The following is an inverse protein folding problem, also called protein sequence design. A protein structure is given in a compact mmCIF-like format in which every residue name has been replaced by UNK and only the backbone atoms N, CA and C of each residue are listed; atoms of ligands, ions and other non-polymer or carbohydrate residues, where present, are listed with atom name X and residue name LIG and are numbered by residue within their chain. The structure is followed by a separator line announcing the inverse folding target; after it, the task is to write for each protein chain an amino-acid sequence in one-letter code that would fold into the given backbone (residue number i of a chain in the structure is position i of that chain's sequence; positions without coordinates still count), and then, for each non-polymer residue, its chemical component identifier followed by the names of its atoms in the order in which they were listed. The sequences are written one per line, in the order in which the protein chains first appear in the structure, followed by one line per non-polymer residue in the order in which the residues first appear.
data_IF_745038383802
#
_entry.id   IF_745038383802
#
_cell.length_a   1.000
_cell.length_b   1.000
_cell.length_c   1.000
_cell.angle_alpha   90.00
_cell.angle_beta   90.00
_cell.angle_gamma   90.00
#
_symmetry.space_group_name_H-M   'P 1'
#
loop_
_entity.id
_entity.type
_entity.pdbx_description
1 polymer ?
#
# COMPACT_ATOMS: atom_id res chain seq x y z
N UNK A 1 57.91 -58.34 45.18
CA UNK A 1 56.65 -59.03 45.39
C UNK A 1 55.69 -58.56 45.36
N UNK A 2 54.79 -58.37 44.58
CA UNK A 2 52.85 -57.97 45.04
C UNK A 2 52.56 -57.09 43.78
N UNK A 3 52.10 -58.12 43.04
CA UNK A 3 50.80 -57.89 41.86
C UNK A 3 49.47 -57.05 42.35
N UNK A 4 48.76 -56.48 41.14
CA UNK A 4 47.37 -56.20 41.08
C UNK A 4 46.87 -55.51 41.64
N UNK A 5 46.32 -54.32 40.86
CA UNK A 5 45.57 -54.07 39.11
C UNK A 5 44.44 -53.71 39.80
N UNK A 6 44.18 -52.79 38.33
CA UNK A 6 42.66 -52.64 37.80
C UNK A 6 42.39 -51.30 36.92
N UNK A 7 41.84 -51.46 35.67
CA UNK A 7 41.60 -50.70 34.60
C UNK A 7 40.76 -49.27 35.39
N UNK A 8 40.95 -48.42 34.42
CA UNK A 8 39.73 -47.59 33.94
C UNK A 8 40.31 -46.64 32.68
N UNK A 9 39.31 -46.20 31.60
CA UNK A 9 39.37 -46.29 30.30
C UNK A 9 38.59 -44.58 29.97
N UNK A 10 39.06 -43.58 29.56
CA UNK A 10 38.69 -42.64 28.22
C UNK A 10 39.78 -42.04 27.50
N UNK A 11 39.88 -42.44 26.24
CA UNK A 11 38.80 -42.24 25.20
C UNK A 11 38.79 -40.42 25.24
N UNK A 12 39.89 -39.99 23.88
CA UNK A 12 40.34 -38.66 23.32
C UNK A 12 39.58 -37.54 23.24
N UNK A 13 39.86 -36.39 23.55
CA UNK A 13 39.62 -35.25 22.49
C UNK A 13 40.34 -34.90 21.68
N UNK A 14 40.03 -34.99 20.29
CA UNK A 14 40.33 -34.42 19.34
C UNK A 14 39.62 -32.84 19.12
N UNK A 15 40.07 -32.11 19.43
CA UNK A 15 39.72 -30.59 18.78
C UNK A 15 40.34 -30.17 17.89
N UNK A 16 39.48 -30.65 16.59
CA UNK A 16 39.34 -30.39 14.95
C UNK A 16 38.41 -29.32 15.07
N UNK A 17 39.23 -27.88 15.19
CA UNK A 17 38.39 -27.15 13.76
C UNK A 17 36.90 -26.74 13.52
N UNK A 18 36.55 -25.33 13.96
CA UNK A 18 35.20 -24.87 13.21
C UNK A 18 35.45 -23.00 13.30
N UNK A 19 36.19 -22.91 12.48
CA UNK A 19 35.94 -21.82 12.32
C UNK A 19 34.58 -21.62 11.10
N UNK A 20 33.71 -20.97 12.00
CA UNK A 20 32.59 -20.35 11.25
C UNK A 20 32.42 -19.10 10.53
N UNK A 21 33.02 -18.85 9.37
CA UNK A 21 33.05 -17.80 8.33
C UNK A 21 31.43 -17.91 7.98
N UNK A 22 30.86 -16.89 9.06
CA UNK A 22 29.89 -16.47 8.50
C UNK A 22 30.32 -15.55 6.88
N UNK A 23 29.79 -16.12 6.05
CA UNK A 23 29.23 -15.99 4.55
C UNK A 23 28.54 -14.98 5.03
N UNK A 24 28.84 -13.70 4.91
CA UNK A 24 27.66 -12.31 4.57
C UNK A 24 27.72 -12.66 3.46
N UNK A 25 26.56 -13.28 3.11
CA UNK A 25 25.67 -13.42 1.31
C UNK A 25 25.68 -11.50 1.38
N UNK A 26 25.92 -10.79 0.46
CA UNK A 26 25.69 -9.54 -0.35
C UNK A 26 24.47 -9.34 -0.45
N UNK A 27 22.89 -9.09 0.45
CA UNK A 27 21.97 -8.83 0.26
C UNK A 27 22.46 -8.16 -1.18
N UNK A 28 22.11 -8.53 -2.46
CA UNK A 28 22.11 -7.87 -3.54
C UNK A 28 20.64 -7.12 -3.21
N UNK A 29 20.75 -5.57 -3.00
CA UNK A 29 19.46 -4.66 -3.06
C UNK A 29 18.95 -4.93 -4.41
N UNK A 30 18.16 -5.63 -5.00
CA UNK A 30 17.59 -5.13 -5.99
C UNK A 30 16.83 -3.97 -6.59
N UNK A 31 17.78 -3.08 -7.55
CA UNK A 31 17.51 -1.62 -7.65
C UNK A 31 15.55 -1.47 -7.32
N UNK A 32 14.72 -0.91 -6.28
CA UNK A 32 13.83 -0.67 -6.15
C UNK A 32 13.03 0.08 -7.25
N UNK A 33 12.53 -0.33 -7.96
CA UNK A 33 11.60 0.13 -9.33
C UNK A 33 10.29 1.25 -8.45
N UNK A 34 10.30 1.92 -9.13
CA UNK A 34 9.12 2.71 -9.16
C UNK A 34 7.75 2.35 -8.87
N UNK A 35 6.67 2.55 -8.36
CA UNK A 35 5.26 1.76 -8.58
C UNK A 35 4.60 2.65 -9.55
N UNK A 36 4.61 1.97 -10.88
CA UNK A 36 3.28 2.09 -11.64
C UNK A 36 1.94 1.88 -11.44
N UNK A 37 1.08 2.76 -11.46
CA UNK A 37 -0.27 3.11 -11.46
C UNK A 37 -1.26 2.33 -12.96
N UNK A 38 -1.56 1.27 -12.97
CA UNK A 38 -2.08 0.83 -13.96
C UNK A 38 -3.65 1.28 -14.22
N UNK A 39 -4.16 1.33 -13.08
CA UNK A 39 -5.38 1.87 -13.47
C UNK A 39 -6.19 3.05 -12.30
N UNK A 40 -6.69 3.93 -12.30
CA UNK A 40 -7.69 4.47 -10.95
C UNK A 40 -9.08 5.24 -11.65
N UNK A 41 -10.03 4.48 -11.12
CA UNK A 41 -11.47 4.43 -11.07
C UNK A 41 -12.08 5.35 -9.86
N UNK A 42 -13.03 6.24 -10.20
CA UNK A 42 -13.68 7.06 -9.37
C UNK A 42 -15.09 6.61 -9.34
N UNK A 43 -15.67 6.20 -8.22
CA UNK A 43 -17.06 5.46 -8.03
C UNK A 43 -17.62 6.29 -7.24
N UNK A 44 -19.47 6.56 -8.26
CA UNK A 44 -20.55 6.98 -8.22
C UNK A 44 -21.83 6.42 -8.56
N UNK A 45 -22.81 6.60 -7.68
CA UNK A 45 -24.07 6.17 -8.19
C UNK A 45 -25.19 7.37 -8.16
N UNK A 46 -25.53 7.18 -9.61
CA UNK A 46 -25.52 6.59 -10.58
C UNK A 46 -23.73 6.14 -11.13
N UNK A 47 -23.74 5.37 -11.82
CA UNK A 47 -22.23 4.91 -12.46
C UNK A 47 -21.87 6.25 -13.65
N UNK A 48 -20.78 6.93 -13.45
CA UNK A 48 -20.57 7.57 -14.10
C UNK A 48 -18.91 6.84 -14.78
N UNK A 49 -18.64 6.44 -16.09
CA UNK A 49 -17.70 5.56 -16.13
C UNK A 49 -16.56 6.53 -16.36
N UNK A 50 -15.94 6.70 -14.86
CA UNK A 50 -14.57 7.74 -14.61
C UNK A 50 -13.42 7.04 -14.67
N UNK A 51 -12.71 6.79 -15.23
CA UNK A 51 -11.43 5.43 -15.17
C UNK A 51 -10.29 6.58 -16.47
N UNK A 52 -9.04 6.59 -15.55
CA UNK A 52 -7.71 6.85 -15.77
C UNK A 52 -6.67 5.74 -15.84
N UNK A 53 -6.00 6.01 -16.45
CA UNK A 53 -4.57 4.87 -16.14
C UNK A 53 -3.66 5.52 -15.51
N UNK A 54 -3.52 7.04 -15.73
CA UNK A 54 -2.60 7.93 -15.16
C UNK A 54 -2.15 8.12 -13.72
N UNK A 55 -1.74 8.48 -13.02
CA UNK A 55 -1.18 9.00 -11.90
C UNK A 55 -1.81 10.67 -12.26
N UNK A 56 -1.82 12.04 -11.18
CA UNK A 56 -2.37 12.91 -11.26
C UNK A 56 -3.52 13.62 -12.66
N UNK A 57 -4.18 12.06 -12.54
CA UNK A 57 -5.88 12.07 -12.81
C UNK A 57 -6.67 13.17 -12.47
N UNK A 58 -7.47 13.73 -13.52
CA UNK A 58 -8.53 14.96 -12.96
C UNK A 58 -9.83 14.18 -13.80
N UNK A 59 -10.74 13.75 -13.02
CA UNK A 59 -12.14 13.52 -12.84
C UNK A 59 -13.57 14.22 -12.82
N UNK A 60 -13.44 14.42 -13.78
CA UNK A 60 -14.77 15.88 -13.70
C UNK A 60 -16.44 15.16 -13.85
N UNK A 61 -16.62 15.49 -12.10
CA UNK A 61 -17.74 15.35 -12.29
C UNK A 61 -18.54 16.96 -11.52
N UNK A 62 -18.20 17.85 -12.51
CA UNK A 62 -18.86 19.60 -12.35
C UNK A 62 -20.45 19.34 -13.28
N UNK A 63 -20.64 18.47 -14.26
CA UNK A 63 -21.75 18.22 -15.10
C UNK A 63 -22.58 17.18 -14.12
N UNK A 64 -22.14 16.21 -12.74
CA UNK A 64 -23.20 15.55 -12.59
C UNK A 64 -24.45 16.40 -11.72
N UNK A 65 -25.23 15.75 -11.29
CA UNK A 65 -26.39 16.19 -10.67
C UNK A 65 -26.08 16.06 -9.14
N UNK A 66 -26.72 16.91 -8.57
CA UNK A 66 -26.36 16.97 -6.49
C UNK A 66 -26.65 15.55 -5.86
N UNK A 67 -27.66 14.56 -6.45
CA UNK A 67 -28.05 13.56 -5.88
C UNK A 67 -27.23 12.25 -6.73
N UNK A 68 -26.21 12.79 -6.84
CA UNK A 68 -24.86 11.72 -7.12
C UNK A 68 -24.35 11.39 -6.18
N UNK A 69 -24.26 10.12 -5.55
CA UNK A 69 -23.55 9.80 -4.54
C UNK A 69 -21.84 9.55 -4.66
N UNK A 70 -20.71 9.82 -4.64
CA UNK A 70 -19.46 9.27 -4.84
C UNK A 70 -19.25 8.45 -3.77
N UNK A 71 -19.30 7.46 -3.92
CA UNK A 71 -18.92 6.31 -2.90
C UNK A 71 -16.94 6.52 -2.67
N UNK A 72 -16.21 6.17 -3.67
CA UNK A 72 -15.01 6.13 -3.22
C UNK A 72 -14.25 6.38 -4.70
N UNK A 73 -12.63 5.24 -4.66
CA UNK A 73 -12.30 5.35 -5.59
C UNK A 73 -11.35 3.84 -5.70
N UNK A 74 -11.25 3.47 -6.30
CA UNK A 74 -10.46 2.34 -6.65
C UNK A 74 -8.68 2.59 -7.35
N UNK A 75 -7.87 1.97 -7.20
CA UNK A 75 -6.45 1.87 -7.80
C UNK A 75 -6.30 0.89 -7.35
N UNK A 76 -5.06 0.19 -8.85
CA UNK A 76 -4.55 -0.91 -9.80
C UNK A 76 -2.96 -0.19 -9.51
N UNK A 77 -2.23 -1.03 -8.89
CA UNK A 77 -0.84 -0.92 -9.28
C UNK A 77 -0.01 -1.77 -9.88
N UNK A 78 0.81 -2.05 -10.32
CA UNK A 78 1.95 -3.11 -11.15
C UNK A 78 2.47 -4.48 -10.11
N UNK A 79 2.33 -3.56 -9.45
CA UNK A 79 3.14 -4.46 -8.41
C UNK A 79 2.48 -4.69 -6.74
N UNK A 80 3.25 -5.27 -5.90
CA UNK A 80 2.29 -5.43 -4.40
C UNK A 80 3.01 -4.18 -3.73
N UNK A 81 2.26 -3.20 -2.86
CA UNK A 81 3.03 -2.10 -2.24
C UNK A 81 1.91 -1.97 -1.06
N UNK A 82 1.98 -0.91 -0.50
CA UNK A 82 1.14 -0.01 0.55
C UNK A 82 1.23 1.41 -0.05
N UNK A 83 -0.29 1.24 -0.22
CA UNK A 83 -1.32 3.29 -0.30
C UNK A 83 -1.13 3.93 1.14
N UNK A 84 -0.26 4.79 1.56
CA UNK A 84 -0.86 5.36 1.86
C UNK A 84 -1.06 7.05 2.04
N UNK A 85 -2.36 7.17 2.03
CA UNK A 85 -3.32 8.36 2.02
C UNK A 85 -2.77 9.68 3.04
N UNK A 86 -2.72 11.21 2.63
CA UNK A 86 -2.36 12.04 3.60
C UNK A 86 -3.36 12.58 4.23
N UNK A 87 -5.18 12.14 3.72
CA UNK A 87 -5.85 12.77 4.13
C UNK A 87 -6.82 11.99 5.33
N UNK A 88 -5.83 10.57 5.22
CA UNK A 88 -6.33 9.81 6.21
C UNK A 88 -5.26 9.10 7.17
N UNK A 89 -4.73 8.67 8.24
CA UNK A 89 -4.25 7.83 8.90
C UNK A 89 -4.17 6.46 8.82
N UNK A 90 -5.15 6.20 7.36
CA UNK A 90 -4.88 4.52 7.13
C UNK A 90 -4.06 4.12 5.92
N UNK A 91 -3.40 2.95 5.80
CA UNK A 91 -2.67 2.26 4.87
C UNK A 91 -3.50 1.24 4.48
N UNK A 92 -3.69 1.48 3.09
CA UNK A 92 -3.99 0.03 2.29
C UNK A 92 -3.46 -0.87 1.28
N UNK A 93 -3.32 -1.58 1.73
CA UNK A 93 -2.06 -2.63 1.22
C UNK A 93 -3.34 -2.62 -0.16
N UNK A 94 -1.94 -2.80 -1.38
CA UNK A 94 -2.28 -3.30 -2.82
C UNK A 94 -1.67 -4.61 -2.86
N UNK A 95 -2.45 -5.10 -3.72
CA UNK A 95 -2.05 -6.38 -4.81
C UNK A 95 -1.28 -5.99 -5.85
N UNK A 96 -0.44 -6.71 -6.48
CA UNK A 96 -0.10 -6.24 -7.53
C UNK A 96 -0.95 -6.70 -8.45
N UNK A 97 -1.74 -5.98 -9.74
CA UNK A 97 -2.24 -6.24 -10.68
C UNK A 97 -3.85 -6.12 -10.30
N UNK A 98 -4.29 -6.12 -8.82
CA UNK A 98 -5.86 -6.07 -8.71
C UNK A 98 -6.42 -4.75 -7.99
N UNK A 99 -7.74 -4.40 -8.34
CA UNK A 99 -7.71 -3.13 -7.57
C UNK A 99 -8.18 -3.24 -6.19
N UNK A 100 -8.10 -2.08 -5.50
CA UNK A 100 -8.20 -1.96 -4.43
C UNK A 100 -8.86 -0.77 -3.77
N UNK A 101 -9.71 -0.66 -3.42
CA UNK A 101 -10.99 -0.04 -2.83
C UNK A 101 -10.88 0.72 -2.00
N UNK A 102 -11.15 2.22 -1.75
CA UNK A 102 -10.80 3.32 -1.00
C UNK A 102 -12.41 3.80 -1.10
N UNK A 103 -12.95 3.91 0.36
CA UNK A 103 -14.17 4.76 0.46
C UNK A 103 -14.01 5.76 1.14
N UNK A 104 -15.10 6.55 0.20
CA UNK A 104 -14.58 8.53 0.36
C UNK A 104 -15.31 8.52 2.03
N UNK A 105 -15.77 7.46 2.45
CA UNK A 105 -16.37 7.89 3.78
C UNK A 105 -15.51 7.58 5.16
N UNK A 106 -14.04 6.74 4.85
CA UNK A 106 -12.93 6.65 5.15
C UNK A 106 -12.19 8.26 5.19
N UNK A 107 -12.06 8.51 4.21
CA UNK A 107 -11.07 10.12 3.92
C UNK A 107 -12.02 11.02 4.50
N UNK A 108 -13.54 11.41 4.79
CA UNK A 108 -14.03 12.49 5.52
C UNK A 108 -14.20 12.64 7.05
N UNK A 109 -14.03 13.20 7.89
CA UNK A 109 -14.43 12.55 9.37
C UNK A 109 -15.58 13.09 9.16
N UNK A 110 -16.85 12.26 9.39
CA UNK A 110 -18.21 12.71 10.10
C UNK A 110 -19.18 12.48 8.99
N UNK A 111 -18.46 11.35 7.89
CA UNK A 111 -19.42 10.96 6.74
C UNK A 111 -19.63 9.57 6.65
N UNK A 112 -19.39 8.78 7.31
CA UNK A 112 -19.43 7.42 8.14
C UNK A 112 -21.02 7.08 8.24
N UNK A 113 -21.07 6.13 6.87
CA UNK A 113 -22.74 5.61 6.69
C UNK A 113 -22.79 4.68 5.38
N UNK A 114 -21.63 4.55 4.79
CA UNK A 114 -21.32 3.06 3.91
C UNK A 114 -22.09 3.68 2.68
N UNK A 115 -22.80 4.31 2.01
CA UNK A 115 -23.45 5.18 0.95
C UNK A 115 -22.80 5.96 0.16
N UNK A 116 -21.74 6.23 0.80
CA UNK A 116 -21.07 7.30 -0.15
C UNK A 116 -21.17 8.82 0.54
N UNK A 117 -20.90 9.95 -0.51
CA UNK A 117 -21.54 10.93 0.03
C UNK A 117 -21.55 11.87 -1.46
N UNK A 118 -22.72 12.62 -1.21
CA UNK A 118 -23.73 13.53 -2.34
C UNK A 118 -22.66 14.22 -2.64
N UNK A 119 -22.52 14.60 -4.15
CA UNK A 119 -21.86 16.12 -4.88
C UNK A 119 -22.73 17.26 -4.22
N UNK A 120 -23.84 17.31 -4.19
CA UNK A 120 -24.60 18.67 -3.01
C UNK A 120 -23.25 18.87 -1.66
N UNK A 121 -23.13 18.13 -1.07
CA UNK A 121 -22.22 18.01 0.21
C UNK A 121 -21.01 18.02 -0.43
N UNK A 122 -20.12 17.00 -0.66
CA UNK A 122 -19.22 17.40 -1.30
C UNK A 122 -18.63 18.55 -2.05
N UNK A 123 -19.87 19.24 -2.76
CA UNK A 123 -19.52 20.83 -3.39
C UNK A 123 -19.73 21.59 -2.20
N UNK A 124 -20.59 21.49 -0.62
CA UNK A 124 -20.47 22.59 -0.10
C UNK A 124 -19.32 22.04 1.04
N UNK A 125 -18.58 21.18 1.18
CA UNK A 125 -17.08 20.61 2.07
C UNK A 125 -15.98 21.41 0.94
N UNK A 126 -15.63 20.97 -0.03
CA UNK A 126 -14.63 21.02 -1.61
C UNK A 126 -14.81 22.32 -2.26
N UNK A 127 -16.26 22.72 -2.20
CA UNK A 127 -16.01 23.98 -3.31
C UNK A 127 -15.75 23.37 -4.70
N UNK A 128 -15.08 23.63 -5.06
CA UNK A 128 -15.09 23.12 -7.24
C UNK A 128 -13.74 22.53 -7.15
N UNK A 129 -13.01 21.46 -6.47
CA UNK A 129 -12.24 20.27 -6.58
C UNK A 129 -11.64 19.75 -5.10
N UNK A 130 -11.38 18.40 -5.42
CA UNK A 130 -10.77 17.98 -3.95
C UNK A 130 -9.29 17.03 -4.59
N UNK A 131 -8.69 17.61 -4.16
CA UNK A 131 -7.40 16.74 -4.47
C UNK A 131 -6.82 15.56 -3.61
N UNK A 132 -6.77 14.12 -3.54
CA UNK A 132 -6.71 13.18 -3.37
C UNK A 132 -4.95 12.77 -3.07
N UNK A 133 -3.83 12.59 -2.21
CA UNK A 133 -2.40 12.97 -2.23
C UNK A 133 -2.23 11.38 -1.37
N UNK A 134 -1.31 10.93 -1.73
CA UNK A 134 -0.77 9.62 -0.98
C UNK A 134 0.71 9.44 -1.25
N UNK A 135 0.94 8.10 -0.91
CA UNK A 135 2.65 7.98 -1.12
C UNK A 135 2.49 6.31 -1.15
N UNK A 136 2.81 5.75 -2.43
CA UNK A 136 3.33 4.30 -2.16
C UNK A 136 4.58 3.95 -1.77
N UNK A 137 4.63 2.92 -0.78
CA UNK A 137 5.41 2.69 0.31
C UNK A 137 5.38 1.15 0.41
N UNK A 138 7.10 0.53 0.64
CA UNK A 138 7.31 -1.35 0.54
C UNK A 138 8.71 -0.91 1.26
N UNK A 139 7.86 -2.32 2.43
CA UNK A 139 9.73 -1.79 3.12
C UNK A 139 9.66 -0.71 3.84
N UNK A 140 9.26 -0.36 4.00
CA UNK A 140 9.48 1.55 5.07
C UNK A 140 10.44 2.28 3.58
N UNK A 141 10.49 1.97 2.58
CA UNK A 141 10.74 2.66 1.14
C UNK A 141 9.74 3.31 0.90
N UNK A 142 9.38 4.62 -0.12
CA UNK A 142 8.30 5.10 -0.65
C UNK A 142 9.12 4.80 -2.16
N UNK A 143 8.19 4.55 -2.79
CA UNK A 143 8.43 4.01 -4.42
C UNK A 143 7.94 5.11 -5.37
N UNK A 144 7.08 5.64 -4.65
CA UNK A 144 6.28 6.78 -5.41
C UNK A 144 5.07 8.00 -4.88
N UNK A 145 4.75 8.49 -5.68
CA UNK A 145 3.62 9.42 -4.76
C UNK A 145 2.28 9.07 -5.73
N UNK A 146 0.77 9.11 -4.86
CA UNK A 146 -0.53 9.18 -5.72
C UNK A 146 -0.63 10.59 -5.24
N UNK A 147 -1.46 11.00 -7.05
CA UNK A 147 -2.00 12.53 -6.61
C UNK A 147 -3.39 12.28 -7.80
N UNK A 148 -4.42 12.76 -7.65
CA UNK A 148 -5.96 12.45 -7.82
C UNK A 148 -6.91 14.33 -7.60
N UNK A 149 -7.47 14.09 -8.67
CA UNK A 149 -8.35 14.95 -8.16
C UNK A 149 -9.22 14.99 -8.57
N UNK A 150 -10.67 15.17 -8.09
CA UNK A 150 -11.97 15.12 -8.78
C UNK A 150 -12.27 16.68 -8.44
N UNK A 151 -12.72 16.73 -9.76
CA UNK A 151 -13.26 18.59 -9.83
C UNK A 151 -14.66 18.08 -9.77
N UNK A 152 -15.48 19.26 -9.16
CA UNK A 152 -16.76 19.07 -8.25
C UNK A 152 -17.92 20.20 -9.39
#
# INVERSE_FOLDING_TARGET
MGKKGYLSMAIGLVCVLGLSAQIFSPRTLTPIQPIKVLDIQVLTVPSYNLRDMSNDSTFDLSGAPDTTQVTGFSITADKSCDLKLKMVDHTIPLSGGEAAWVYLDDLIPGTQGGDGISLRTFRRFYSKSVTIQGKFEKNGSVLGNLALTIKL
#
